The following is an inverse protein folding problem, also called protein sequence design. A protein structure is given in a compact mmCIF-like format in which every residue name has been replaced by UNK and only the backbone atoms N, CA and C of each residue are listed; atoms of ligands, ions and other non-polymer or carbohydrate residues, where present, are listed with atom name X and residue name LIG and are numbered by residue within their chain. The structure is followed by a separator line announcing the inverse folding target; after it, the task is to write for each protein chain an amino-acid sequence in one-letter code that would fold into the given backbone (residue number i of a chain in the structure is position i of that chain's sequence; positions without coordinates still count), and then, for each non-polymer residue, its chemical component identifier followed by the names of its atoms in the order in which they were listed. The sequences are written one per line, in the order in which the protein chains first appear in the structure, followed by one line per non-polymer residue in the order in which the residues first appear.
data_IF_292899914997
#
_entry.id   IF_292899914997
#
_cell.length_a   1.000
_cell.length_b   1.000
_cell.length_c   1.000
_cell.angle_alpha   90.00
_cell.angle_beta   90.00
_cell.angle_gamma   90.00
#
_symmetry.space_group_name_H-M   'P 1'
#
loop_
_entity.id
_entity.type
_entity.pdbx_description
1 polymer ?
#
# COMPACT_ATOMS: atom_id res chain seq x y z
N UNK A 1 8.75 10.95 10.04
CA UNK A 1 8.90 10.40 8.49
C UNK A 1 10.39 10.19 7.81
N UNK A 2 9.68 9.05 7.08
CA UNK A 2 11.91 8.64 6.24
C UNK A 2 11.71 9.40 5.07
N UNK A 3 12.54 10.11 4.48
CA UNK A 3 12.75 10.57 3.34
C UNK A 3 13.81 8.86 2.31
N UNK A 4 13.73 9.35 1.47
CA UNK A 4 14.85 7.95 0.23
C UNK A 4 14.35 7.25 0.65
N UNK A 5 15.13 5.90 0.25
CA UNK A 5 14.81 4.44 -0.05
C UNK A 5 14.57 3.72 0.86
N UNK A 6 13.08 2.94 0.47
CA UNK A 6 12.58 1.93 1.01
C UNK A 6 13.25 0.84 1.29
N UNK A 7 13.14 0.07 2.60
CA UNK A 7 13.88 -0.74 3.36
C UNK A 7 13.03 -2.11 1.82
N UNK A 8 13.90 -2.98 1.25
CA UNK A 8 13.02 -3.72 0.59
C UNK A 8 12.72 -5.34 1.80
N UNK A 9 12.36 -5.89 1.58
CA UNK A 9 11.94 -6.84 2.63
C UNK A 9 11.35 -8.19 1.32
N UNK A 10 12.03 -9.62 1.01
CA UNK A 10 11.94 -11.01 0.83
C UNK A 10 10.18 -11.31 1.09
N UNK A 11 10.54 -11.52 2.14
CA UNK A 11 9.28 -12.43 2.72
C UNK A 11 7.91 -11.40 2.79
N UNK A 12 8.10 -9.86 2.98
CA UNK A 12 6.79 -9.58 2.54
C UNK A 12 6.42 -9.43 0.88
N UNK A 13 7.41 -8.98 -0.29
CA UNK A 13 7.12 -9.43 -1.01
C UNK A 13 6.57 -10.95 -1.55
N UNK A 14 7.20 -12.01 -1.33
CA UNK A 14 6.40 -13.17 -1.41
C UNK A 14 4.98 -13.09 -0.98
N UNK A 15 4.74 -13.02 0.31
CA UNK A 15 3.45 -12.98 1.06
C UNK A 15 2.11 -11.90 0.13
N UNK A 16 3.32 -11.19 -0.08
CA UNK A 16 2.02 -9.85 -0.48
C UNK A 16 1.19 -10.73 -2.30
N UNK A 17 2.17 -10.99 -2.73
CA UNK A 17 1.67 -11.35 -4.29
C UNK A 17 1.09 -13.20 -3.78
N UNK A 18 1.38 -13.97 -2.59
CA UNK A 18 0.79 -15.07 -2.74
C UNK A 18 -0.83 -14.82 -1.36
N UNK A 19 -0.54 -15.34 -0.37
CA UNK A 19 -1.68 -15.11 0.53
C UNK A 19 -2.20 -14.11 0.86
N UNK A 20 -1.52 -13.04 0.83
CA UNK A 20 -2.25 -10.98 0.91
C UNK A 20 -2.92 -11.31 -0.40
N UNK A 21 -2.37 -11.14 -1.56
CA UNK A 21 -3.51 -11.13 -2.38
C UNK A 21 -4.69 -12.15 -2.35
N UNK A 22 -5.12 -13.45 -2.59
CA UNK A 22 -5.72 -14.12 -2.57
C UNK A 22 -6.84 -13.54 -1.12
N UNK A 23 -6.59 -12.83 0.03
CA UNK A 23 -7.23 -12.32 1.45
C UNK A 23 -7.86 -11.10 0.90
N UNK A 24 -7.10 -10.25 -0.38
CA UNK A 24 -8.01 -9.09 -0.97
C UNK A 24 -9.08 -8.96 -1.99
N UNK A 25 -8.62 -10.18 -2.76
CA UNK A 25 -9.68 -10.69 -3.70
C UNK A 25 -11.18 -11.07 -2.40
N UNK A 26 -10.89 -11.69 -1.30
CA UNK A 26 -12.21 -12.07 -0.87
C UNK A 26 -13.02 -10.99 -0.41
N UNK A 27 -12.09 -10.01 0.24
CA UNK A 27 -12.21 -8.70 0.73
C UNK A 27 -13.10 -7.62 0.20
N UNK A 28 -12.46 -7.87 -1.55
CA UNK A 28 -13.20 -7.02 -2.33
C UNK A 28 -15.05 -7.35 -3.04
N UNK A 29 -14.63 -8.98 -2.85
CA UNK A 29 -16.17 -9.23 -3.02
C UNK A 29 -16.99 -9.37 -1.97
N UNK A 30 -16.52 -9.20 -0.63
CA UNK A 30 -17.55 -9.14 0.54
C UNK A 30 -18.04 -7.76 1.01
N UNK A 31 -16.77 -6.98 0.95
CA UNK A 31 -17.14 -5.58 1.61
C UNK A 31 -17.19 -4.19 0.50
N UNK A 32 -18.62 -4.05 0.57
CA UNK A 32 -18.69 -2.39 -0.41
C UNK A 32 -17.95 -1.74 0.03
N UNK A 33 -17.70 -1.38 -0.94
CA UNK A 33 -16.55 0.18 -0.93
C UNK A 33 -15.06 -0.18 -0.91
N UNK A 34 -14.64 -1.46 -0.34
CA UNK A 34 -12.88 -1.94 -0.62
C UNK A 34 -12.28 -1.62 -1.51
N UNK A 35 -11.28 -1.22 -1.23
CA UNK A 35 -10.20 -0.91 -2.58
C UNK A 35 -10.79 0.28 -3.48
N UNK A 36 -11.77 1.05 -3.31
CA UNK A 36 -12.48 2.04 -4.27
C UNK A 36 -11.08 3.66 -3.69
N UNK A 37 -11.11 4.23 -4.63
CA UNK A 37 -10.82 5.48 -4.80
C UNK A 37 -11.98 6.20 -3.41
N UNK A 38 -11.02 7.05 -2.81
CA UNK A 38 -11.72 8.09 -1.39
C UNK A 38 -11.50 7.37 -0.72
N UNK A 39 -12.13 5.88 -0.23
CA UNK A 39 -12.19 5.37 0.80
C UNK A 39 -11.22 5.67 2.04
N UNK A 40 -10.27 5.42 1.73
CA UNK A 40 -9.05 5.64 2.79
C UNK A 40 -9.90 7.22 3.45
N UNK A 41 -9.55 8.48 3.06
CA UNK A 41 -9.95 9.23 3.23
C UNK A 41 -11.42 9.53 4.48
N UNK A 42 -12.25 8.50 3.76
CA UNK A 42 -13.62 8.68 4.57
C UNK A 42 -13.10 7.90 6.10
N UNK A 43 -12.16 6.75 5.69
CA UNK A 43 -12.10 5.97 7.14
C UNK A 43 -11.76 6.73 8.03
N UNK A 44 -10.56 6.77 7.09
CA UNK A 44 -9.12 7.79 8.26
C UNK A 44 -8.44 9.05 7.72
N UNK A 45 -8.76 10.06 7.61
CA UNK A 45 -8.37 11.70 6.54
C UNK A 45 -6.65 11.58 7.22
N UNK A 46 -6.22 11.50 8.29
CA UNK A 46 -4.74 11.42 9.29
C UNK A 46 -3.87 10.63 8.75
N UNK A 47 -4.48 9.37 8.67
CA UNK A 47 -3.62 8.26 7.92
C UNK A 47 -3.62 8.44 6.40
N UNK A 48 -4.74 8.56 5.81
CA UNK A 48 -4.40 8.83 4.61
C UNK A 48 -3.58 10.03 4.01
N UNK A 49 -3.60 11.28 4.43
CA UNK A 49 -2.82 12.15 4.31
C UNK A 49 -1.19 12.20 4.51
N UNK A 50 -0.93 11.08 5.72
CA UNK A 50 0.35 10.94 6.40
C UNK A 50 0.87 9.79 5.20
N UNK A 51 0.19 8.92 4.61
CA UNK A 51 0.37 8.06 4.01
C UNK A 51 0.76 8.26 2.02
N UNK A 52 -0.25 9.53 1.87
CA UNK A 52 0.20 10.24 0.33
C UNK A 52 1.73 11.08 0.78
N UNK A 53 2.08 11.77 1.62
CA UNK A 53 3.31 12.44 1.89
C UNK A 53 4.11 11.45 2.03
N UNK A 54 4.06 9.95 2.88
CA UNK A 54 5.16 9.10 2.86
C UNK A 54 5.37 8.85 1.21
N UNK A 55 4.67 8.30 0.30
CA UNK A 55 4.40 7.55 -1.14
C UNK A 55 5.30 8.78 -1.89
N UNK A 56 4.96 10.17 -1.53
CA UNK A 56 6.11 11.26 -2.55
C UNK A 56 7.74 11.78 -1.95
N UNK A 57 7.82 11.43 -0.61
CA UNK A 57 8.70 11.66 -0.19
C UNK A 57 10.02 10.36 -0.14
N UNK A 58 9.51 9.12 -0.24
CA UNK A 58 10.63 7.48 -0.48
C UNK A 58 9.83 7.56 -1.81
N UNK A 59 10.95 6.82 -2.21
CA UNK A 59 11.00 5.90 -3.67
C UNK A 59 11.92 4.22 -3.06
N UNK A 60 11.62 3.52 -4.20
CA UNK A 60 11.64 2.47 -3.87
C UNK A 60 12.95 1.70 -4.41
N UNK A 61 13.59 0.35 -4.67
CA UNK A 61 14.93 0.40 -5.27
C UNK A 61 14.37 -0.24 -6.46
N UNK A 62 13.35 -0.76 -6.65
CA UNK A 62 12.89 -1.27 -8.06
C UNK A 62 12.34 0.40 -8.86
N UNK A 63 12.23 1.18 -8.17
CA UNK A 63 12.06 2.37 -8.86
C UNK A 63 13.15 3.13 -9.68
N UNK A 64 14.03 2.79 -9.46
CA UNK A 64 15.83 2.65 -9.95
C UNK A 64 16.09 2.00 -11.14
N UNK A 65 15.46 0.54 -11.52
CA UNK A 65 15.56 0.37 -12.39
C UNK A 65 14.72 -0.09 -13.39
N UNK A 66 13.61 1.04 -13.29
CA UNK A 66 12.85 1.09 -14.54
C UNK A 66 13.40 2.02 -15.66
#
# INVERSE_FOLDING_TARGET
MRIGMRKPSVKRIIKARTTGRAKRAVKKAVIPGYGKRGMGFVKNPKRSVKGAIYRRTTFSVWDLFR
#
